data_IF_477315227869
#
_entry.id   IF_477315227869
#
_cell.length_a   1.000
_cell.length_b   1.000
_cell.length_c   1.000
_cell.angle_alpha   90.00
_cell.angle_beta   90.00
_cell.angle_gamma   90.00
#
_symmetry.space_group_name_H-M   'P 1'
#
loop_
_entity.id
_entity.type
_entity.pdbx_description
1 polymer ?
#
# COMPACT_ATOMS: atom_id res chain seq x y z
N UNK A 1 -45.99 -51.64 11.55
CA UNK A 1 -44.90 -51.41 10.66
C UNK A 1 -43.56 -50.27 10.58
N UNK A 2 -42.27 -50.38 11.12
CA UNK A 2 -41.55 -49.27 10.65
C UNK A 2 -41.23 -49.03 9.72
N UNK A 3 -41.51 -47.72 9.11
CA UNK A 3 -41.13 -47.97 7.41
C UNK A 3 -39.24 -47.92 7.62
N UNK A 4 -38.76 -48.34 6.49
CA UNK A 4 -37.24 -48.64 6.45
C UNK A 4 -36.59 -47.40 6.39
N UNK A 5 -35.61 -46.73 7.15
CA UNK A 5 -35.01 -45.52 6.70
C UNK A 5 -34.54 -45.01 5.56
N UNK A 6 -35.19 -44.42 4.44
CA UNK A 6 -34.69 -44.22 3.28
C UNK A 6 -32.90 -43.79 3.22
N UNK A 7 -32.34 -44.36 1.92
CA UNK A 7 -30.76 -43.99 2.29
C UNK A 7 -30.72 -42.91 1.65
N UNK A 8 -29.55 -41.79 2.37
CA UNK A 8 -29.52 -40.49 1.46
C UNK A 8 -29.80 -40.29 -0.11
N UNK A 9 -29.24 -41.69 -0.36
CA UNK A 9 -28.60 -41.72 -2.42
C UNK A 9 -29.76 -41.72 -2.45
N UNK A 10 -31.27 -41.95 -2.16
CA UNK A 10 -32.42 -42.48 -2.72
C UNK A 10 -33.41 -41.58 -2.69
N UNK A 11 -33.03 -40.54 -2.04
CA UNK A 11 -33.66 -38.84 -2.11
C UNK A 11 -33.53 -38.51 -3.31
N UNK A 12 -34.16 -37.01 -4.07
CA UNK A 12 -34.00 -36.22 -4.75
C UNK A 12 -32.53 -35.83 -4.48
N UNK A 13 -32.29 -35.47 -3.41
CA UNK A 13 -31.61 -34.33 -3.51
C UNK A 13 -29.96 -35.72 -3.50
N UNK A 14 -29.84 -36.56 -3.02
CA UNK A 14 -28.92 -37.86 -2.97
C UNK A 14 -28.94 -38.16 -4.46
N UNK A 15 -29.66 -38.46 -5.25
CA UNK A 15 -29.38 -38.76 -6.69
C UNK A 15 -28.40 -37.53 -7.65
N UNK A 16 -29.17 -36.14 -7.22
CA UNK A 16 -28.68 -34.60 -7.87
C UNK A 16 -27.31 -35.05 -7.66
N UNK A 17 -26.62 -35.24 -6.27
CA UNK A 17 -25.55 -35.30 -5.70
C UNK A 17 -24.50 -36.95 -6.64
N UNK A 18 -25.02 -37.82 -6.60
CA UNK A 18 -24.80 -38.91 -7.43
C UNK A 18 -24.46 -39.20 -9.05
N UNK A 19 -25.40 -38.19 -9.48
CA UNK A 19 -25.24 -37.83 -10.56
C UNK A 19 -24.73 -37.02 -11.59
N UNK A 20 -24.50 -35.87 -10.15
CA UNK A 20 -22.73 -34.97 -10.55
C UNK A 20 -21.16 -35.55 -10.16
N UNK A 21 -21.44 -36.27 -9.33
CA UNK A 21 -20.30 -37.23 -8.90
C UNK A 21 -20.04 -37.92 -10.41
N UNK A 22 -20.86 -38.93 -10.46
CA UNK A 22 -20.90 -39.66 -12.03
C UNK A 22 -20.39 -38.57 -13.11
N UNK A 23 -21.02 -37.74 -13.51
CA UNK A 23 -20.04 -36.65 -14.54
C UNK A 23 -19.18 -36.45 -14.41
N UNK A 24 -18.77 -35.76 -13.56
CA UNK A 24 -17.17 -35.57 -12.80
C UNK A 24 -16.04 -36.66 -13.00
N UNK A 25 -16.70 -37.45 -12.71
CA UNK A 25 -15.70 -38.65 -12.63
C UNK A 25 -15.78 -39.07 -14.40
N UNK A 26 -16.49 -39.25 -14.74
CA UNK A 26 -16.81 -38.78 -16.69
C UNK A 26 -15.55 -37.76 -17.19
N UNK A 27 -16.06 -36.86 -16.43
CA UNK A 27 -15.10 -35.25 -17.03
C UNK A 27 -13.98 -35.59 -16.44
N UNK A 28 -13.09 -36.15 -15.52
CA UNK A 28 -11.98 -36.61 -14.49
C UNK A 28 -10.59 -36.64 -15.83
N UNK A 29 -11.03 -37.71 -16.66
CA UNK A 29 -9.73 -38.39 -17.32
C UNK A 29 -9.38 -36.42 -18.28
N UNK A 30 -10.42 -36.24 -19.22
CA UNK A 30 -10.08 -34.51 -19.91
C UNK A 30 -9.80 -33.85 -18.87
N UNK A 31 -10.77 -33.59 -18.12
CA UNK A 31 -9.69 -32.60 -16.79
C UNK A 31 -8.25 -32.44 -16.88
N UNK A 32 -8.35 -33.68 -16.05
CA UNK A 32 -6.84 -34.58 -16.00
C UNK A 32 -5.82 -33.82 -17.33
N UNK A 33 -6.38 -34.16 -18.42
CA UNK A 33 -5.68 -33.81 -19.94
C UNK A 33 -5.22 -32.52 -20.21
N UNK A 34 -6.22 -31.88 -20.02
CA UNK A 34 -6.73 -30.03 -20.09
C UNK A 34 -5.84 -29.54 -18.91
N UNK A 35 -5.67 -29.98 -17.33
CA UNK A 35 -4.61 -29.41 -16.66
C UNK A 35 -3.45 -29.73 -16.48
N UNK A 36 -2.89 -31.07 -17.15
CA UNK A 36 -1.81 -31.51 -17.11
C UNK A 36 -0.79 -30.76 -18.72
N UNK A 37 -1.82 -30.43 -20.00
CA UNK A 37 -1.06 -29.93 -21.13
C UNK A 37 -1.63 -28.61 -21.45
N UNK A 38 -2.54 -28.11 -20.87
CA UNK A 38 -2.80 -26.76 -21.26
C UNK A 38 -2.58 -25.83 -19.70
N UNK A 39 -3.27 -25.84 -18.19
CA UNK A 39 -3.01 -25.33 -17.13
C UNK A 39 -1.60 -24.92 -16.65
N UNK A 40 -0.79 -26.53 -16.66
CA UNK A 40 0.31 -26.90 -15.95
C UNK A 40 1.16 -26.16 -16.71
N UNK A 41 1.65 -26.29 -17.86
CA UNK A 41 2.31 -25.40 -18.48
C UNK A 41 2.45 -23.66 -18.51
N UNK A 42 1.28 -23.41 -18.57
CA UNK A 42 1.26 -22.00 -17.94
C UNK A 42 1.72 -21.46 -16.71
N UNK A 43 1.19 -22.39 -15.74
CA UNK A 43 1.97 -22.35 -14.47
C UNK A 43 3.04 -22.22 -14.24
N UNK A 44 3.76 -23.37 -15.08
CA UNK A 44 4.87 -23.71 -15.03
C UNK A 44 5.29 -23.01 -15.50
N UNK A 45 5.59 -22.12 -16.82
CA UNK A 45 6.19 -21.44 -17.07
C UNK A 45 6.03 -19.74 -16.76
N UNK A 46 5.12 -19.31 -15.60
CA UNK A 46 4.95 -18.10 -14.87
C UNK A 46 5.98 -18.84 -13.54
N UNK A 47 6.06 -19.53 -13.20
CA UNK A 47 7.20 -20.02 -11.82
C UNK A 47 8.07 -20.21 -12.69
N UNK A 48 8.44 -20.36 -13.74
CA UNK A 48 9.65 -20.34 -14.21
C UNK A 48 10.37 -18.81 -14.34
N UNK A 49 9.44 -17.89 -14.84
CA UNK A 49 9.79 -16.50 -15.15
C UNK A 49 10.04 -16.21 -13.60
N UNK A 50 10.02 -16.53 -12.47
CA UNK A 50 10.16 -16.19 -10.97
C UNK A 50 11.79 -16.58 -10.61
N UNK A 51 12.22 -16.92 -11.35
CA UNK A 51 13.35 -17.95 -10.41
C UNK A 51 14.79 -17.52 -11.39
N UNK A 52 15.82 -17.97 -11.04
CA UNK A 52 16.90 -18.04 -12.11
C UNK A 52 17.15 -19.26 -12.80
N UNK A 53 16.55 -19.22 -13.67
CA UNK A 53 16.60 -20.90 -14.64
C UNK A 53 17.72 -20.91 -16.39
N UNK A 54 18.79 -21.47 -16.09
CA UNK A 54 19.87 -21.77 -16.80
C UNK A 54 19.76 -23.22 -17.64
N UNK A 55 20.03 -23.79 -16.60
CA UNK A 55 19.82 -25.59 -16.91
C UNK A 55 19.04 -26.40 -15.97
N UNK A 56 18.59 -25.70 -14.88
CA UNK A 56 17.98 -26.24 -13.67
C UNK A 56 17.13 -25.14 -13.05
N UNK A 57 16.11 -25.50 -12.25
CA UNK A 57 15.48 -24.78 -11.09
C UNK A 57 16.45 -23.98 -10.34
N UNK A 58 16.90 -22.93 -10.25
CA UNK A 58 17.72 -22.04 -9.58
C UNK A 58 17.10 -21.62 -8.44
N UNK A 59 17.69 -20.28 -7.97
CA UNK A 59 16.89 -19.41 -6.29
C UNK A 59 15.93 -18.96 -7.17
N UNK A 60 14.79 -18.75 -6.57
CA UNK A 60 14.16 -17.72 -6.25
C UNK A 60 14.61 -16.11 -6.18
N UNK A 61 13.95 -15.58 -7.62
CA UNK A 61 14.51 -14.25 -7.91
C UNK A 61 13.39 -13.34 -7.85
N UNK A 62 11.97 -13.72 -7.87
CA UNK A 62 11.08 -13.00 -8.14
C UNK A 62 10.82 -12.39 -9.24
N UNK A 63 10.25 -11.02 -9.25
CA UNK A 63 10.17 -10.52 -10.45
C UNK A 63 11.55 -9.65 -11.05
N UNK A 64 12.70 -10.27 -10.71
CA UNK A 64 13.86 -9.45 -11.37
C UNK A 64 14.15 -9.81 -12.28
N UNK A 65 13.42 -11.27 -13.35
CA UNK A 65 13.84 -11.23 -14.33
C UNK A 65 12.49 -10.30 -15.43
N UNK A 66 11.79 -9.66 -14.80
CA UNK A 66 10.96 -9.06 -15.80
C UNK A 66 11.54 -7.42 -15.43
N UNK A 67 11.98 -6.98 -14.23
CA UNK A 67 13.37 -5.48 -14.29
C UNK A 67 14.02 -6.55 -15.56
N UNK A 68 15.04 -7.48 -15.37
CA UNK A 68 16.10 -7.35 -16.56
C UNK A 68 15.34 -7.15 -17.91
N UNK A 69 14.13 -7.62 -18.05
CA UNK A 69 13.66 -7.41 -19.24
C UNK A 69 12.89 -6.23 -19.76
N UNK A 70 12.62 -5.74 -18.84
CA UNK A 70 11.62 -3.65 -19.22
C UNK A 70 12.69 -3.09 -18.38
N UNK A 71 13.40 -3.11 -17.71
CA UNK A 71 14.87 -2.22 -17.32
C UNK A 71 13.96 -1.59 -15.82
N UNK A 72 14.36 -0.21 -15.78
CA UNK A 72 13.21 0.55 -14.89
C UNK A 72 11.67 0.87 -15.21
N UNK A 73 11.65 0.79 -15.94
CA UNK A 73 10.24 0.50 -16.41
C UNK A 73 9.21 -0.30 -15.42
N UNK A 74 10.06 -1.74 -15.59
CA UNK A 74 9.26 -2.17 -14.89
C UNK A 74 8.49 -1.89 -13.28
N UNK A 75 9.99 -1.13 -12.65
CA UNK A 75 9.19 -0.62 -10.89
C UNK A 75 8.02 0.37 -11.28
N UNK A 76 7.95 1.44 -12.28
CA UNK A 76 7.20 2.20 -12.27
C UNK A 76 5.64 1.21 -12.94
N UNK A 77 5.61 0.73 -14.16
CA UNK A 77 4.46 -0.28 -13.73
C UNK A 77 4.23 -0.92 -12.60
N UNK A 78 4.87 -1.70 -11.98
CA UNK A 78 5.05 -2.48 -10.63
C UNK A 78 3.72 -0.91 -9.33
N UNK A 79 4.41 0.03 -9.45
CA UNK A 79 4.29 1.15 -8.57
C UNK A 79 2.53 1.20 -9.14
N UNK A 80 2.18 1.51 -10.28
CA UNK A 80 0.67 1.74 -10.58
C UNK A 80 0.13 0.83 -10.35
N UNK A 81 0.43 -0.45 -10.74
CA UNK A 81 -0.56 -1.55 -10.81
C UNK A 81 -0.85 -2.16 -9.40
N UNK A 82 0.33 -1.51 -8.57
CA UNK A 82 0.68 -1.82 -6.86
C UNK A 82 -1.07 -0.82 -6.53
N UNK A 83 -0.49 0.31 -6.41
CA UNK A 83 -1.76 1.52 -6.59
C UNK A 83 -2.96 0.78 -6.76
N UNK A 84 -2.99 0.68 -8.06
CA UNK A 84 -4.55 0.57 -8.65
C UNK A 84 -4.71 -0.81 -8.06
N UNK A 85 -4.44 -1.44 -7.78
CA UNK A 85 -4.54 -2.87 -6.74
C UNK A 85 -5.34 -2.33 -5.41
N UNK A 86 -4.60 -1.59 -4.88
CA UNK A 86 -4.98 -1.47 -3.30
C UNK A 86 -6.13 -0.14 -3.87
N UNK A 87 -6.41 0.95 -4.48
CA UNK A 87 -7.62 1.53 -4.70
C UNK A 87 -8.91 -0.09 -4.93
N UNK A 88 -8.74 -0.23 -6.19
CA UNK A 88 -9.18 -1.51 -6.45
C UNK A 88 -10.14 -2.24 -5.27
N UNK A 89 -9.57 -2.67 -3.90
CA UNK A 89 -9.41 -3.54 -3.22
C UNK A 89 -10.04 -2.78 -1.88
N UNK A 90 -9.92 -1.65 -2.03
CA UNK A 90 -10.28 -0.75 -1.11
C UNK A 90 -11.89 -0.25 -1.59
N UNK A 91 -12.22 0.35 -2.57
CA UNK A 91 -13.36 0.33 -3.06
C UNK A 91 -14.04 -1.07 -3.64
N UNK A 92 -13.85 -2.07 -3.36
CA UNK A 92 -14.68 -3.06 -2.77
C UNK A 92 -14.84 -3.43 -1.25
N UNK A 93 -13.87 -3.14 -0.31
CA UNK A 93 -14.15 -3.46 0.68
C UNK A 93 -15.14 -2.00 0.82
N UNK A 94 -15.44 -0.83 0.62
CA UNK A 94 -16.15 -0.15 0.96
C UNK A 94 -17.59 -0.56 0.27
N UNK A 95 -17.37 -1.30 -0.88
CA UNK A 95 -18.79 -1.97 -1.59
C UNK A 95 -19.28 -2.86 -0.44
N UNK A 96 -18.57 -3.45 0.18
CA UNK A 96 -18.53 -4.93 1.32
C UNK A 96 -19.56 -4.00 2.51
N UNK A 97 -18.48 -2.87 2.83
CA UNK A 97 -18.88 -1.82 3.69
C UNK A 97 -20.48 -1.36 3.77
N UNK A 98 -21.09 -0.83 2.39
CA UNK A 98 -22.30 -0.64 1.85
C UNK A 98 -23.68 -1.43 2.02
N UNK A 99 -22.96 -2.95 1.39
CA UNK A 99 -23.87 -3.55 1.12
C UNK A 99 -24.37 -4.07 2.41
N UNK A 100 -23.10 -4.60 3.40
CA UNK A 100 -23.45 -5.54 4.81
C UNK A 100 -24.22 -3.70 5.60
N UNK A 101 -24.54 -2.87 5.54
CA UNK A 101 -25.06 -2.02 6.41
C UNK A 101 -26.38 -1.50 5.88
N UNK A 102 -26.96 -2.44 4.56
CA UNK A 102 -28.58 -2.62 3.88
C UNK A 102 -28.80 -3.68 5.00
N UNK A 103 -28.67 -4.78 5.57
CA UNK A 103 -28.88 -5.95 5.85
C UNK A 103 -29.28 -5.80 7.30
N UNK A 104 -30.16 -6.47 8.04
CA UNK A 104 -30.40 -6.59 9.80
C UNK A 104 -28.98 -7.36 10.31
N UNK A 105 -28.71 -6.71 11.34
CA UNK A 105 -27.02 -6.64 12.02
C UNK A 105 -25.94 -6.78 10.97
N UNK A 106 -25.93 -5.79 10.15
CA UNK A 106 -24.70 -5.38 8.78
C UNK A 106 -23.57 -5.72 9.62
N UNK A 107 -23.33 -4.76 10.72
CA UNK A 107 -21.49 -4.76 11.40
C UNK A 107 -21.23 -6.52 11.58
N UNK A 108 -22.12 -7.13 11.85
CA UNK A 108 -21.60 -8.76 12.49
C UNK A 108 -21.54 -9.46 11.01
N UNK A 109 -22.47 -9.53 10.10
CA UNK A 109 -22.36 -9.69 8.90
C UNK A 109 -21.22 -9.37 8.04
N UNK A 110 -20.58 -7.58 8.46
CA UNK A 110 -19.13 -7.55 7.50
C UNK A 110 -17.92 -8.56 8.30
N UNK A 111 -18.38 -8.34 9.91
CA UNK A 111 -16.99 -9.40 10.29
C UNK A 111 -17.18 -10.33 10.41
N UNK A 112 -18.18 -11.33 10.02
CA UNK A 112 -18.60 -12.31 9.53
C UNK A 112 -18.24 -12.69 8.10
N UNK A 113 -17.74 -11.85 7.18
CA UNK A 113 -17.28 -11.99 5.61
C UNK A 113 -16.01 -11.71 6.15
N UNK A 114 -15.11 -10.54 6.84
CA UNK A 114 -13.83 -10.64 6.77
C UNK A 114 -13.17 -11.48 7.35
N UNK A 115 -13.66 -12.09 8.22
CA UNK A 115 -12.51 -13.02 9.03
C UNK A 115 -12.41 -14.14 8.11
N UNK A 116 -13.19 -14.86 8.05
CA UNK A 116 -13.08 -16.20 6.86
C UNK A 116 -12.34 -15.32 5.63
N UNK A 117 -12.58 -14.41 4.93
CA UNK A 117 -11.93 -13.43 3.89
C UNK A 117 -10.40 -13.48 3.85
N UNK A 118 -9.89 -12.91 5.91
CA UNK A 118 -8.00 -12.50 5.62
C UNK A 118 -7.97 -14.28 5.54
N UNK A 119 -8.35 -15.57 6.71
CA UNK A 119 -8.14 -16.71 6.47
C UNK A 119 -7.66 -17.34 5.43
N UNK A 120 -8.81 -17.23 4.38
CA UNK A 120 -9.27 -17.36 3.16
C UNK A 120 -7.80 -17.18 2.08
N UNK A 121 -7.69 -15.55 2.60
CA UNK A 121 -6.20 -14.71 1.65
C UNK A 121 -5.18 -15.42 1.96
N UNK A 122 -5.43 -15.62 3.55
CA UNK A 122 -3.45 -16.15 4.19
C UNK A 122 -3.66 -17.53 3.88
N UNK A 123 -4.24 -18.43 3.53
CA UNK A 123 -4.65 -20.05 3.34
C UNK A 123 -4.44 -20.07 2.12
N UNK A 124 -4.75 -19.31 0.87
CA UNK A 124 -3.90 -18.86 -0.71
C UNK A 124 -3.06 -19.25 -0.86
N UNK A 125 -2.36 -17.76 0.14
CA UNK A 125 -0.80 -17.18 -0.28
C UNK A 125 0.04 -18.73 0.81
N UNK A 126 -0.51 -19.13 1.41
CA UNK A 126 0.48 -20.79 2.34
C UNK A 126 0.34 -21.78 0.93
N UNK A 127 -0.63 -21.98 0.35
CA UNK A 127 -1.29 -22.72 -0.96
C UNK A 127 0.03 -22.45 -2.17
N UNK A 128 0.19 -21.02 -2.46
CA UNK A 128 1.31 -20.69 -3.32
C UNK A 128 2.40 -21.09 -3.19
N UNK A 129 2.73 -20.33 -1.86
CA UNK A 129 3.97 -20.30 -1.20
C UNK A 129 4.98 -22.43 -0.88
N UNK A 130 3.76 -22.92 -0.42
CA UNK A 130 4.50 -24.80 -0.35
C UNK A 130 4.50 -25.00 -1.89
N UNK A 131 3.49 -24.43 -2.68
CA UNK A 131 3.78 -25.33 -4.24
C UNK A 131 4.88 -24.39 -4.57
N UNK A 132 5.67 -23.30 -4.42
CA UNK A 132 6.79 -22.91 -5.18
C UNK A 132 7.99 -23.88 -4.73
N UNK A 133 7.86 -23.90 -2.76
CA UNK A 133 8.73 -24.72 -2.40
C UNK A 133 8.60 -26.37 -2.85
N UNK A 134 7.67 -26.80 -3.00
CA UNK A 134 7.50 -28.31 -3.28
C UNK A 134 8.06 -28.46 -5.03
N UNK A 135 7.93 -27.74 -5.76
CA UNK A 135 8.00 -28.04 -7.26
C UNK A 135 9.24 -28.29 -7.63
N UNK A 136 9.98 -27.29 -7.29
CA UNK A 136 11.83 -27.30 -7.62
C UNK A 136 11.62 -28.69 -7.47
N UNK A 137 11.86 -29.14 -5.76
CA UNK A 137 11.70 -31.05 -5.07
C UNK A 137 11.36 -31.61 -6.21
N UNK A 138 10.33 -31.84 -6.37
CA UNK A 138 9.57 -32.97 -7.42
C UNK A 138 10.48 -32.79 -8.68
N UNK A 139 10.59 -31.89 -9.82
CA UNK A 139 11.48 -31.13 -10.86
C UNK A 139 12.62 -31.60 -10.94
N UNK A 140 13.05 -31.93 -9.44
CA UNK A 140 14.74 -32.72 -9.53
C UNK A 140 14.33 -34.17 -9.31
N UNK A 141 13.42 -34.59 -9.05
CA UNK A 141 14.05 -36.43 -9.11
C UNK A 141 14.43 -36.74 -10.19
N UNK A 142 14.40 -36.24 -11.30
CA UNK A 142 14.95 -36.86 -12.79
C UNK A 142 16.82 -37.01 -11.74
N UNK A 143 17.11 -36.24 -11.29
CA UNK A 143 18.64 -35.94 -10.78
C UNK A 143 19.20 -36.88 -9.89
N UNK A 144 18.17 -36.97 -8.70
CA UNK A 144 18.48 -37.97 -7.44
C UNK A 144 18.10 -39.38 -8.17
N UNK A 145 17.83 -39.65 -9.27
CA UNK A 145 17.59 -41.32 -10.10
C UNK A 145 19.23 -41.14 -10.77
N UNK A 146 19.89 -40.42 -11.45
CA UNK A 146 20.86 -40.06 -12.04
C UNK A 146 22.10 -41.36 -11.51
N UNK A 147 22.05 -42.44 -12.06
CA UNK A 147 23.35 -43.41 -11.58
C UNK A 147 22.50 -44.71 -10.59
N UNK A 148 20.95 -44.42 -10.25
CA UNK A 148 19.96 -45.55 -10.10
C UNK A 148 19.60 -46.40 -11.16
N UNK A 149 19.23 -47.74 -11.06
CA UNK A 149 18.45 -48.24 -12.55
C UNK A 149 16.99 -47.24 -12.45
N UNK A 150 16.82 -47.39 -13.81
CA UNK A 150 15.91 -46.80 -14.20
C UNK A 150 14.37 -47.47 -14.22
N UNK A 151 13.84 -47.28 -12.68
CA UNK A 151 12.31 -48.35 -12.96
C UNK A 151 11.77 -46.99 -12.46
N UNK A 152 9.86 -47.71 -12.76
CA UNK A 152 9.29 -46.35 -12.71
C UNK A 152 8.66 -46.28 -10.45
N UNK A 153 8.95 -47.89 -10.22
CA UNK A 153 8.17 -48.21 -9.08
C UNK A 153 9.68 -47.02 -8.13
N UNK A 154 10.99 -46.90 -8.42
CA UNK A 154 11.94 -46.32 -8.08
C UNK A 154 11.60 -44.36 -8.55
N UNK A 155 10.94 -44.40 -9.43
CA UNK A 155 10.49 -42.76 -9.94
C UNK A 155 8.92 -42.04 -9.05
N UNK A 156 8.20 -43.28 -8.66
CA UNK A 156 7.41 -43.11 -7.75
C UNK A 156 7.65 -43.12 -6.23
N UNK A 157 8.67 -43.82 -6.05
CA UNK A 157 9.49 -43.58 -5.12
C UNK A 157 9.72 -42.17 -4.19
N UNK A 158 10.84 -41.67 -5.30
CA UNK A 158 11.49 -40.34 -5.44
C UNK A 158 10.25 -39.45 -5.32
N UNK A 159 9.52 -39.63 -5.81
CA UNK A 159 8.29 -38.38 -6.69
C UNK A 159 7.42 -38.26 -5.10
N UNK A 160 6.71 -39.45 -4.67
CA UNK A 160 6.31 -39.31 -3.27
C UNK A 160 7.20 -38.65 -1.82
N UNK A 161 8.43 -39.05 -2.58
CA UNK A 161 9.69 -38.66 -0.73
C UNK A 161 9.73 -36.99 -0.73
N UNK A 162 9.64 -35.95 -2.21
CA UNK A 162 9.62 -35.46 -2.57
C UNK A 162 8.81 -34.26 -1.91
N UNK A 163 7.46 -34.89 -1.07
CA UNK A 163 6.70 -34.53 -0.34
C UNK A 163 7.15 -34.40 1.18
N UNK A 164 7.73 -35.30 1.99
CA UNK A 164 8.27 -35.33 2.83
C UNK A 164 9.78 -34.97 3.01
N UNK A 165 9.96 -34.10 2.35
CA UNK A 165 11.33 -33.38 2.26
C UNK A 165 11.46 -32.50 2.93
N UNK A 166 11.92 -31.92 3.95
CA UNK A 166 12.46 -31.11 5.12
C UNK A 166 11.80 -30.17 4.79
N UNK A 167 12.02 -28.92 3.55
CA UNK A 167 11.17 -27.44 3.31
C UNK A 167 10.29 -27.96 2.81
N UNK A 168 9.67 -28.55 2.16
CA UNK A 168 8.47 -28.55 1.88
C UNK A 168 7.47 -29.11 3.02
N UNK A 169 7.72 -30.31 3.54
CA UNK A 169 7.26 -30.53 4.84
C UNK A 169 6.58 -29.04 5.49
N UNK A 170 7.65 -28.66 6.10
CA UNK A 170 7.27 -27.15 6.87
C UNK A 170 6.70 -26.44 6.55
N UNK A 171 6.80 -25.89 5.09
CA UNK A 171 5.90 -24.97 4.22
C UNK A 171 3.86 -25.90 4.19
N UNK A 172 4.67 -27.31 4.29
CA UNK A 172 2.70 -27.85 4.24
C UNK A 172 2.53 -28.03 6.04
N UNK A 173 3.14 -28.08 6.62
CA UNK A 173 2.93 -27.75 8.57
C UNK A 173 1.67 -26.42 8.43
N UNK A 174 2.70 -25.64 7.91
CA UNK A 174 2.15 -24.04 7.84
C UNK A 174 1.01 -24.20 7.12
N UNK A 175 1.16 -24.81 6.00
CA UNK A 175 -0.09 -24.49 5.11
C UNK A 175 -1.49 -25.44 5.61
N UNK A 176 -1.32 -26.36 6.25
CA UNK A 176 -2.70 -27.22 7.61
C UNK A 176 -3.16 -26.34 8.01
N UNK A 177 -2.12 -25.41 9.02
CA UNK A 177 -2.30 -24.86 9.89
C UNK A 177 -3.12 -23.73 9.94
N UNK A 178 -3.02 -23.12 8.69
CA UNK A 178 -3.93 -21.69 7.95
C UNK A 178 -5.24 -22.63 6.99
N UNK A 179 -4.79 -23.45 6.42
CA UNK A 179 -5.98 -23.91 5.65
C UNK A 179 -7.31 -24.91 6.06
N UNK A 180 -6.86 -25.17 7.79
CA UNK A 180 -7.90 -25.79 8.16
C UNK A 180 -8.91 -24.91 8.62
N UNK A 181 -8.38 -23.74 9.91
CA UNK A 181 -9.07 -22.28 9.85
C UNK A 181 -9.76 -21.70 8.77
N UNK A 182 -9.17 -21.94 8.19
CA UNK A 182 -9.69 -20.86 6.31
C UNK A 182 -11.08 -21.82 6.13
N UNK A 183 -10.82 -23.00 5.86
CA UNK A 183 -12.00 -23.84 5.92
C UNK A 183 -13.10 -23.91 6.72
N UNK A 184 -13.10 -24.16 7.96
CA UNK A 184 -14.22 -23.94 9.01
C UNK A 184 -14.43 -22.51 9.31
N UNK A 185 -13.82 -21.80 9.50
CA UNK A 185 -14.19 -20.20 9.54
C UNK A 185 -15.23 -19.99 8.31
N UNK A 186 -14.61 -20.29 7.29
CA UNK A 186 -15.62 -20.36 6.06
C UNK A 186 -17.23 -20.86 6.02
N UNK A 187 -17.05 -22.03 6.48
CA UNK A 187 -18.42 -23.08 7.02
C UNK A 187 -18.69 -22.04 8.00
N UNK A 188 -18.27 -22.26 9.03
CA UNK A 188 -19.27 -21.47 10.07
C UNK A 188 -19.91 -19.99 9.43
N UNK A 189 -19.02 -19.35 9.00
CA UNK A 189 -19.36 -17.68 8.60
C UNK A 189 -20.85 -18.14 7.21
N UNK A 190 -20.37 -19.52 6.40
CA UNK A 190 -21.63 -19.19 5.27
C UNK A 190 -23.23 -19.95 6.55
N UNK A 191 -23.04 -20.81 7.54
CA UNK A 191 -24.13 -21.16 8.29
C UNK A 191 -24.51 -19.80 8.93
N UNK A 192 -23.54 -19.20 9.57
CA UNK A 192 -24.32 -17.99 10.03
C UNK A 192 -24.94 -16.83 9.51
N UNK A 193 -24.27 -16.52 7.99
CA UNK A 193 -24.70 -15.84 7.03
C UNK A 193 -25.97 -15.96 5.88
N UNK A 194 -26.33 -17.71 6.13
CA UNK A 194 -26.73 -18.02 5.19
C UNK A 194 -26.40 -17.98 3.82
N UNK A 195 -26.54 -20.14 3.34
CA UNK A 195 -25.43 -20.10 2.21
C UNK A 195 -25.40 -19.26 1.10
N UNK A 196 -26.76 -18.76 0.80
CA UNK A 196 -26.76 -18.29 -0.56
C UNK A 196 -26.29 -16.59 -0.79
N UNK A 197 -26.54 -15.84 0.66
CA UNK A 197 -26.34 -14.23 0.43
C UNK A 197 -24.21 -14.81 0.98
N UNK A 198 -23.88 -15.45 1.91
CA UNK A 198 -22.81 -15.51 2.60
C UNK A 198 -21.79 -16.39 1.62
N UNK A 199 -22.01 -16.47 0.68
CA UNK A 199 -21.34 -16.88 -0.65
C UNK A 199 -20.72 -16.07 -1.15
N UNK A 200 -21.47 -15.15 -1.23
CA UNK A 200 -21.40 -13.95 -2.60
C UNK A 200 -20.46 -12.99 -1.45
N UNK A 201 -20.50 -12.51 -0.17
CA UNK A 201 -19.43 -11.56 0.48
C UNK A 201 -18.14 -12.55 0.78
N UNK A 202 -18.63 -13.52 1.28
CA UNK A 202 -17.24 -14.13 1.30
C UNK A 202 -16.10 -14.27 0.28
N UNK A 203 -16.67 -14.72 -1.08
CA UNK A 203 -16.23 -14.33 -2.24
C UNK A 203 -15.55 -12.99 -2.22
N UNK A 204 -16.17 -12.04 -1.93
CA UNK A 204 -15.97 -10.59 -2.45
C UNK A 204 -15.04 -10.02 -1.08
N UNK A 205 -14.78 -10.38 0.18
CA UNK A 205 -13.93 -10.16 0.64
C UNK A 205 -12.65 -10.61 0.28
N UNK A 206 -12.91 -12.32 0.19
CA UNK A 206 -11.65 -12.82 -0.24
C UNK A 206 -11.12 -11.80 -1.29
N UNK A 207 -11.41 -12.05 -2.42
CA UNK A 207 -11.03 -11.16 -3.58
C UNK A 207 -10.40 -9.60 -3.37
N UNK A 208 -11.10 -9.07 -2.29
CA UNK A 208 -10.72 -7.89 -1.92
C UNK A 208 -9.10 -7.89 -1.40
N UNK A 209 -9.06 -8.98 -0.71
CA UNK A 209 -8.02 -9.00 0.72
C UNK A 209 -7.16 -9.63 -0.17
N UNK A 210 -6.76 -10.69 -1.47
CA UNK A 210 -5.88 -11.33 -1.85
C UNK A 210 -5.70 -9.93 -3.09
N UNK A 211 -6.75 -8.88 -4.01
CA UNK A 211 -5.59 -8.07 -4.35
C UNK A 211 -5.27 -7.05 -3.84
N UNK A 212 -5.63 -6.96 -2.88
CA UNK A 212 -4.74 -6.07 -1.68
C UNK A 212 -3.24 -6.25 -0.79
N UNK A 213 -3.54 -7.35 -1.40
CA UNK A 213 -1.94 -8.46 -0.80
C UNK A 213 -1.33 -8.30 -1.78
N UNK A 214 -2.08 -8.71 -2.54
CA UNK A 214 -0.99 -8.65 -4.31
C UNK A 214 -0.59 -6.80 -4.16
N UNK A 215 -1.61 -5.94 -4.42
CA UNK A 215 -1.15 -4.47 -4.37
C UNK A 215 0.23 -4.27 -3.76
N UNK A 216 0.15 -4.45 -2.09
CA UNK A 216 1.25 -4.67 -1.49
C UNK A 216 2.14 -5.29 -1.44
N UNK A 217 2.00 -6.15 -2.20
CA UNK A 217 3.61 -6.99 -2.50
C UNK A 217 4.25 -6.26 -3.66
N UNK A 218 3.93 -5.90 -4.70
CA UNK A 218 3.98 -4.59 -6.16
C UNK A 218 4.58 -3.65 -5.27
N UNK A 219 3.86 -2.91 -4.48
CA UNK A 219 4.72 -1.69 -3.97
C UNK A 219 5.89 -1.37 -3.03
N UNK A 220 6.17 -2.64 -1.95
CA UNK A 220 7.01 -3.34 -1.41
C UNK A 220 8.32 -3.49 -2.31
N UNK A 221 8.20 -4.12 -4.07
CA UNK A 221 8.61 -4.51 -4.47
C UNK A 221 9.82 -3.17 -5.08
N UNK A 222 8.48 -2.43 -5.44
CA UNK A 222 8.88 -0.47 -6.01
C UNK A 222 9.35 -0.12 -4.91
N UNK A 223 9.32 -0.27 -3.62
CA UNK A 223 10.04 0.73 -2.54
C UNK A 223 11.60 0.24 -2.24
N UNK A 224 11.58 -0.76 -2.25
CA UNK A 224 12.93 -2.31 -2.19
C UNK A 224 13.75 -2.07 -3.01
N UNK A 225 12.77 -1.62 -4.70
CA UNK A 225 14.16 -1.31 -5.44
C UNK A 225 14.46 0.27 -5.11
N UNK A 226 13.55 1.50 -4.89
CA UNK A 226 14.06 2.55 -4.82
C UNK A 226 15.12 2.60 -4.14
N UNK A 227 14.97 2.01 -2.50
CA UNK A 227 15.90 2.02 -1.60
C UNK A 227 17.03 1.44 -2.21
N UNK A 228 17.30 0.48 -2.71
CA UNK A 228 18.48 0.25 -3.59
C UNK A 228 19.12 1.12 -4.20
N UNK A 229 19.05 1.64 -5.18
CA UNK A 229 18.81 2.63 -6.39
C UNK A 229 19.53 4.00 -5.43
N UNK A 230 18.58 4.48 -4.30
CA UNK A 230 19.26 5.41 -3.57
C UNK A 230 20.21 4.88 -2.67
N UNK A 231 20.84 4.05 -2.27
CA UNK A 231 21.74 3.39 -1.65
C UNK A 231 22.88 3.08 -2.56
N UNK A 232 23.14 3.06 -3.90
CA UNK A 232 23.94 2.93 -4.61
C UNK A 232 24.46 4.26 -5.83
N UNK A 233 22.90 5.22 -5.97
CA UNK A 233 23.57 6.60 -6.20
C UNK A 233 24.69 7.10 -5.24
N UNK A 234 23.86 7.38 -3.72
CA UNK A 234 25.20 7.67 -2.17
C UNK A 234 26.28 7.19 -2.46
N UNK A 235 26.68 5.69 -2.56
CA UNK A 235 27.75 5.29 -2.92
C UNK A 235 28.58 5.62 -3.73
N UNK A 236 27.99 5.44 -5.18
CA UNK A 236 29.09 6.25 -6.72
C UNK A 236 28.89 7.37 -6.74
N UNK A 237 28.31 8.59 -5.80
CA UNK A 237 28.29 9.97 -6.27
C UNK A 237 27.81 10.58 -6.85
N UNK A 238 26.81 9.13 -7.59
CA UNK A 238 25.53 9.42 -8.52
C UNK A 238 24.41 9.96 -8.71
N UNK A 239 23.45 10.66 -9.51
CA UNK A 239 22.59 11.10 -10.01
C UNK A 239 21.37 9.43 -9.57
N UNK A 240 20.37 9.70 -8.99
CA UNK A 240 19.56 8.82 -9.05
C UNK A 240 18.86 8.16 -10.41
N UNK A 241 18.70 6.79 -10.78
CA UNK A 241 18.55 6.60 -11.86
C UNK A 241 16.57 6.68 -12.16
N UNK A 242 16.31 7.51 -14.14
CA UNK A 242 15.30 8.13 -14.40
C UNK A 242 14.10 7.30 -13.83
N UNK A 243 14.09 6.17 -14.00
CA UNK A 243 12.63 5.96 -13.39
C UNK A 243 12.16 5.90 -11.72
N UNK A 244 13.04 6.17 -10.75
CA UNK A 244 12.40 6.53 -9.72
C UNK A 244 11.77 8.17 -9.79
N UNK A 245 12.42 9.13 -10.50
CA UNK A 245 11.62 10.46 -10.84
C UNK A 245 10.59 10.72 -11.50
N UNK A 246 10.44 9.22 -12.66
CA UNK A 246 9.09 9.06 -13.06
C UNK A 246 8.07 8.43 -12.19
N UNK A 247 8.21 8.07 -10.91
CA UNK A 247 7.51 7.70 -9.89
C UNK A 247 6.87 8.60 -9.16
N UNK A 248 7.93 9.45 -8.78
CA UNK A 248 7.69 10.98 -7.79
C UNK A 248 7.12 11.81 -8.56
N UNK A 249 7.12 11.82 -9.73
CA UNK A 249 6.23 12.59 -10.86
C UNK A 249 4.74 12.42 -10.93
N UNK A 250 4.72 11.03 -10.96
CA UNK A 250 3.51 10.44 -11.72
C UNK A 250 2.79 10.56 -10.41
N UNK A 251 3.46 10.20 -9.12
CA UNK A 251 2.61 10.14 -8.41
C UNK A 251 2.18 11.82 -7.61
N UNK A 252 3.04 12.63 -7.82
CA UNK A 252 3.04 13.98 -7.55
C UNK A 252 1.66 14.58 -8.95
N UNK A 253 1.89 14.11 -9.94
CA UNK A 253 0.81 14.62 -10.79
C UNK A 253 -0.80 14.02 -10.30
N UNK A 254 -0.77 12.58 -9.74
CA UNK A 254 -1.54 12.15 -9.27
C UNK A 254 -2.38 13.03 -8.23
N UNK A 255 -1.33 13.35 -6.83
CA UNK A 255 -1.97 14.11 -6.07
C UNK A 255 -2.31 15.61 -6.66
N UNK A 256 -2.10 16.17 -7.61
CA UNK A 256 -2.64 17.35 -7.98
C UNK A 256 -3.75 17.22 -8.56
N UNK A 257 -3.79 15.79 -9.45
CA UNK A 257 -5.62 15.64 -9.74
C UNK A 257 -6.30 15.40 -9.02
N UNK A 258 -6.18 14.85 -7.83
CA UNK A 258 -6.94 14.49 -6.99
C UNK A 258 -7.50 15.86 -5.67
N UNK A 259 -5.98 16.89 -5.91
CA UNK A 259 -6.11 18.26 -5.59
C UNK A 259 -7.40 19.29 -6.00
N UNK A 260 -7.50 18.89 -8.06
CA UNK A 260 -8.22 19.39 -7.97
C UNK A 260 -10.01 18.81 -8.24
N UNK A 261 -9.99 17.39 -7.76
CA UNK A 261 -11.36 16.60 -8.15
C UNK A 261 -11.44 17.58 -6.65
N UNK A 262 -10.54 17.65 -5.39
CA UNK A 262 -10.99 18.18 -3.91
C UNK A 262 -11.23 19.72 -4.05
N UNK A 263 -10.57 20.52 -4.81
CA UNK A 263 -10.98 21.63 -4.53
C UNK A 263 -12.66 22.26 -5.82
N UNK A 264 -12.60 21.09 -6.57
CA UNK A 264 -14.01 21.60 -7.17
C UNK A 264 -14.85 20.79 -6.42
N UNK A 265 -14.74 19.63 -5.38
CA UNK A 265 -15.76 19.27 -4.14
C UNK A 265 -16.18 20.51 -3.34
N UNK A 266 -14.96 21.28 -2.70
CA UNK A 266 -14.85 22.43 -1.92
C UNK A 266 -16.16 23.67 -2.36
N UNK A 267 -15.99 24.05 -3.96
CA UNK A 267 -16.37 24.87 -4.63
C UNK A 267 -17.82 24.96 -4.80
N UNK A 268 -18.43 23.88 -4.42
CA UNK A 268 -20.12 23.25 -4.52
C UNK A 268 -20.37 23.27 -2.93
N UNK A 269 -19.56 23.36 -2.33
CA UNK A 269 -20.49 23.53 -0.92
C UNK A 269 -20.23 24.95 -0.39
N UNK A 270 -21.14 25.39 -0.33
CA UNK A 270 -21.40 27.35 0.25
C UNK A 270 -20.92 26.97 2.23
N UNK A 271 -20.68 28.45 2.10
CA UNK A 271 -20.29 29.08 3.47
C UNK A 271 -19.81 27.90 4.49
N UNK A 272 -19.89 26.82 4.37
CA UNK A 272 -19.48 25.29 5.46
C UNK A 272 -18.41 25.29 5.89
N UNK A 273 -18.04 24.66 7.55
CA UNK A 273 -16.30 23.97 7.91
C UNK A 273 -16.37 23.18 6.72
N UNK A 274 -17.25 22.47 6.02
CA UNK A 274 -16.14 21.59 4.79
C UNK A 274 -15.53 22.47 3.51
N UNK A 275 -15.94 23.72 3.93
CA UNK A 275 -15.75 24.81 2.60
C UNK A 275 -13.93 24.52 3.00
N UNK A 276 -13.57 25.09 4.06
CA UNK A 276 -12.41 25.27 4.59
C UNK A 276 -11.15 23.83 4.75
N UNK A 277 -12.21 22.63 4.96
CA UNK A 277 -11.21 21.15 5.20
C UNK A 277 -11.07 21.12 4.21
N UNK A 278 -11.77 21.10 3.06
CA UNK A 278 -11.62 20.65 1.25
C UNK A 278 -10.95 21.85 0.73
N UNK A 279 -10.50 22.84 1.30
CA UNK A 279 -9.59 23.63 0.65
C UNK A 279 -8.26 23.77 1.50
N UNK A 280 -8.17 23.69 2.34
CA UNK A 280 -7.33 22.98 3.23
C UNK A 280 -6.48 21.62 2.83
N UNK A 281 -7.71 20.51 2.28
CA UNK A 281 -7.17 19.50 2.03
C UNK A 281 -6.10 19.73 0.28
N UNK A 282 -7.01 20.48 -0.21
CA UNK A 282 -6.63 21.05 -1.75
C UNK A 282 -5.66 21.21 -1.62
N UNK A 283 -5.15 22.52 -0.44
CA UNK A 283 -3.76 23.02 -0.99
C UNK A 283 -2.60 22.50 -0.25
N UNK A 284 -3.20 21.43 0.98
CA UNK A 284 -1.96 20.31 1.54
C UNK A 284 -1.34 18.94 -0.07
N UNK A 285 -2.62 18.80 -0.81
CA UNK A 285 -2.29 18.05 -2.05
C UNK A 285 -1.59 18.70 -3.10
N UNK A 286 -1.99 20.10 -3.45
CA UNK A 286 -0.95 20.56 -4.17
C UNK A 286 0.26 20.65 -3.91
N UNK A 287 0.47 20.90 -2.56
CA UNK A 287 1.84 21.31 -2.10
C UNK A 287 2.73 20.20 -2.01
N UNK A 288 1.66 18.95 -1.74
CA UNK A 288 2.63 17.50 -1.77
C UNK A 288 2.66 17.09 -3.34
N UNK A 289 1.61 17.51 -4.15
CA UNK A 289 1.94 16.97 -5.17
C UNK A 289 3.26 17.84 -5.63
N UNK A 290 3.58 19.41 -5.64
CA UNK A 290 4.22 20.09 -5.97
C UNK A 290 6.31 19.37 -5.85
N UNK A 291 5.98 19.46 -4.71
CA UNK A 291 7.20 18.82 -3.80
C UNK A 291 6.94 17.50 -4.10
N UNK A 292 6.95 16.40 -4.74
CA UNK A 292 6.96 15.47 -5.44
C UNK A 292 7.43 15.67 -6.68
N UNK A 293 7.15 16.34 -7.75
CA UNK A 293 7.11 16.89 -9.21
C UNK A 293 8.61 17.74 -9.04
N UNK A 294 8.46 18.42 -8.37
CA UNK A 294 9.70 19.65 -8.34
C UNK A 294 10.73 19.69 -7.30
N UNK A 295 10.52 19.40 -6.31
CA UNK A 295 11.33 19.78 -4.86
C UNK A 295 12.30 18.03 -4.64
N UNK A 296 11.59 17.03 -4.49
CA UNK A 296 11.95 16.18 -3.70
C UNK A 296 13.19 15.29 -4.74
N UNK A 297 12.35 15.45 -6.88
CA UNK A 297 14.06 14.88 -7.57
C UNK A 297 14.77 15.43 -7.33
N UNK A 298 14.66 16.64 -7.14
CA UNK A 298 16.07 17.15 -7.24
C UNK A 298 16.91 17.44 -6.01
N UNK A 299 16.28 17.07 -4.65
CA UNK A 299 16.78 16.62 -3.43
C UNK A 299 17.61 15.45 -3.17
N UNK A 300 16.65 14.59 -4.19
CA UNK A 300 16.97 13.21 -4.23
C UNK A 300 18.32 12.71 -5.63
N UNK A 301 17.91 13.65 -6.01
CA UNK A 301 19.01 13.49 -7.56
C UNK A 301 20.71 14.53 -6.90
N UNK A 302 20.80 14.85 -6.12
CA UNK A 302 22.09 15.40 -5.45
C UNK A 302 22.26 14.96 -4.09
N UNK A 303 21.57 14.04 -3.55
CA UNK A 303 21.80 13.35 -2.27
C UNK A 303 22.26 14.20 -0.68
N UNK A 304 21.71 15.31 -1.28
CA UNK A 304 22.02 16.29 -0.23
C UNK A 304 20.79 16.69 1.09
N UNK A 305 21.30 16.05 2.17
CA UNK A 305 20.39 16.58 3.17
C UNK A 305 20.06 17.43 3.92
N UNK A 306 20.97 18.28 3.19
CA UNK A 306 20.67 19.66 3.23
C UNK A 306 19.39 20.21 2.85
N UNK A 307 18.91 19.63 1.36
CA UNK A 307 17.55 20.16 1.02
C UNK A 307 16.37 19.65 1.95
N UNK A 308 16.37 18.43 2.24
CA UNK A 308 15.56 17.98 3.35
C UNK A 308 15.31 19.08 4.54
N UNK A 309 16.20 19.59 5.14
CA UNK A 309 16.51 20.35 6.07
C UNK A 309 15.92 21.52 5.90
N UNK A 310 16.05 22.17 4.55
CA UNK A 310 15.82 23.26 4.36
C UNK A 310 14.26 23.57 4.26
N UNK A 311 13.40 22.41 3.78
CA UNK A 311 11.99 22.13 3.01
C UNK A 311 11.50 21.70 4.65
N UNK A 312 12.27 21.59 5.66
CA UNK A 312 11.79 21.40 6.77
C UNK A 312 11.54 22.41 7.82
N UNK A 313 12.61 23.42 7.45
CA UNK A 313 12.55 24.91 8.15
C UNK A 313 12.00 26.05 7.56
N UNK A 314 11.83 25.25 6.14
CA UNK A 314 10.55 26.43 4.87
C UNK A 314 9.34 25.76 6.09
N UNK A 315 8.94 24.80 5.67
CA UNK A 315 7.86 24.20 6.17
C UNK A 315 7.66 24.97 7.93
N UNK A 316 7.97 24.61 8.58
CA UNK A 316 7.80 24.88 10.07
C UNK A 316 7.63 25.92 10.40
N UNK A 317 8.70 27.06 9.63
CA UNK A 317 8.55 28.47 9.68
C UNK A 317 7.67 29.22 8.96
N UNK A 318 6.82 29.15 8.09
CA UNK A 318 5.54 29.03 7.10
C UNK A 318 4.53 28.38 8.43
N UNK A 319 4.17 27.52 9.11
CA UNK A 319 3.25 27.14 9.68
C UNK A 319 2.72 27.88 10.80
N UNK A 320 3.96 28.18 11.12
CA UNK A 320 4.21 29.64 12.80
C UNK A 320 3.65 30.65 12.28
N UNK A 321 4.35 31.28 11.36
CA UNK A 321 4.73 32.70 10.84
C UNK A 321 3.29 32.70 10.29
N UNK A 322 2.63 31.97 9.33
CA UNK A 322 1.03 32.70 8.61
C UNK A 322 0.15 32.73 9.73
N UNK A 323 -0.07 31.56 10.19
CA UNK A 323 -1.71 31.69 11.16
C UNK A 323 -0.99 32.97 12.37
N UNK A 324 0.23 32.77 12.64
CA UNK A 324 0.61 33.89 13.81
C UNK A 324 0.21 35.28 13.39
N UNK A 325 0.95 35.84 12.17
CA UNK A 325 0.47 36.93 11.10
C UNK A 325 -0.40 37.57 11.19
N UNK A 326 -2.16 36.49 10.63
CA UNK A 326 -2.93 36.18 10.02
C UNK A 326 -4.27 37.15 11.70
N UNK A 327 -3.90 36.18 12.15
CA UNK A 327 -4.31 36.18 14.02
C UNK A 327 -4.24 38.13 14.36
N UNK A 328 -2.97 38.50 14.22
CA UNK A 328 -2.54 39.68 15.10
C UNK A 328 -2.85 40.36 14.33
N UNK A 329 -2.99 40.38 12.71
CA UNK A 329 -3.07 41.27 11.47
C UNK A 329 -4.71 41.62 11.62
N UNK A 330 -5.47 40.15 11.70
CA UNK A 330 -7.19 40.37 11.97
C UNK A 330 -7.49 41.00 13.72
N UNK A 331 -6.76 40.68 14.50
CA UNK A 331 -6.74 41.51 15.87
C UNK A 331 -6.66 42.80 15.40
N UNK A 332 -5.44 43.59 15.41
CA UNK A 332 -5.28 44.83 14.92
C UNK A 332 -6.08 45.60 14.34
N UNK A 333 -6.30 44.61 13.04
CA UNK A 333 -7.73 45.31 11.87
C UNK A 333 -9.16 45.59 12.92
N UNK A 334 -9.32 44.94 13.77
CA UNK A 334 -10.67 45.00 14.12
C UNK A 334 -10.41 45.86 15.18
N UNK A 335 -8.89 46.25 15.92
CA UNK A 335 -9.36 47.19 16.80
C UNK A 335 -8.95 48.60 16.35
N UNK A 336 -8.35 48.64 15.40
CA UNK A 336 -8.44 49.89 14.63
C UNK A 336 -9.71 50.55 13.78
N UNK A 337 -10.25 49.13 13.34
CA UNK A 337 -11.87 49.37 13.07
C UNK A 337 -13.08 50.05 13.77
N UNK A 338 -12.60 50.08 15.56
CA UNK A 338 -13.58 50.70 16.45
C UNK A 338 -13.40 51.91 16.87
N UNK A 339 -14.15 52.88 16.98
CA UNK A 339 -14.23 54.67 17.35
C UNK A 339 -13.42 54.90 18.63
N UNK A 340 -12.02 54.68 18.17
CA UNK A 340 -10.85 54.84 18.99
C UNK A 340 -10.47 56.39 18.46
N UNK A 341 -10.55 57.30 19.64
CA UNK A 341 -9.49 58.19 19.47
C UNK A 341 -8.34 58.92 18.95
N UNK A 342 -8.01 59.54 18.34
CA UNK A 342 -6.90 59.36 18.11
C UNK A 342 -6.53 58.08 16.58
N UNK A 343 -7.17 57.62 15.92
CA UNK A 343 -7.62 56.42 15.11
C UNK A 343 -6.07 56.62 14.27
N UNK A 344 -5.97 57.47 13.26
CA UNK A 344 -5.38 58.26 12.03
C UNK A 344 -4.20 58.02 12.56
N UNK A 345 -3.53 58.47 13.81
CA UNK A 345 -1.91 58.07 14.35
C UNK A 345 -2.04 56.93 14.85
N UNK A 346 -2.52 55.80 14.87
CA UNK A 346 -2.11 54.57 15.72
C UNK A 346 -2.09 53.98 14.04
N UNK A 347 -2.94 54.00 13.24
CA UNK A 347 -2.83 53.89 11.93
C UNK A 347 -1.53 53.99 10.90
N UNK A 348 -1.11 55.17 11.09
CA UNK A 348 0.39 55.49 10.65
C UNK A 348 1.58 54.45 11.30
N UNK A 349 1.77 54.79 13.04
CA UNK A 349 2.38 53.91 13.54
C UNK A 349 2.56 52.59 13.19
N UNK A 350 1.70 51.39 13.12
CA UNK A 350 1.28 50.47 12.96
C UNK A 350 1.78 50.26 10.93
N UNK A 351 1.55 50.96 10.47
CA UNK A 351 1.44 50.62 8.85
C UNK A 351 3.73 51.68 8.91
N UNK A 352 4.44 52.57 9.42
CA UNK A 352 5.31 52.34 9.43
C UNK A 352 6.22 51.42 9.35
N UNK A 353 6.20 50.16 9.84
CA UNK A 353 7.67 49.56 9.71
C UNK A 353 7.15 48.36 8.23
N UNK A 354 5.85 48.53 8.13
CA UNK A 354 5.74 48.05 6.74
C UNK A 354 6.09 48.70 5.08
N UNK A 355 6.41 49.77 5.72
CA UNK A 355 7.10 50.83 4.43
C UNK A 355 8.74 50.99 4.48
N UNK A 356 9.33 50.26 5.91
CA UNK A 356 10.60 50.32 5.98
C UNK A 356 11.38 49.41 4.98
N UNK A 357 12.67 49.47 4.35
CA UNK A 357 13.33 48.21 3.15
C UNK A 357 13.34 47.05 4.17
N UNK A 358 13.23 46.32 3.36
CA UNK A 358 13.55 44.92 4.17
C UNK A 358 15.22 44.76 4.94
N UNK A 359 15.81 45.47 4.13
CA UNK A 359 17.61 45.03 4.15
C UNK A 359 17.49 46.07 5.75
N UNK A 360 16.89 47.33 5.64
CA UNK A 360 17.35 48.02 6.92
C UNK A 360 16.74 47.40 8.03
N UNK A 361 15.16 47.20 8.06
CA UNK A 361 14.96 46.13 9.19
C UNK A 361 15.71 45.16 9.50
N UNK A 362 16.09 44.67 8.75
CA UNK A 362 17.56 43.31 8.98
C UNK A 362 18.62 43.94 9.83
N UNK A 363 19.05 45.20 9.07
CA UNK A 363 20.18 45.19 9.86
C UNK A 363 20.13 46.24 11.38
N UNK A 364 18.62 46.46 11.72
CA UNK A 364 18.62 47.07 12.60
C UNK A 364 18.08 45.98 13.37
N UNK A 365 17.61 44.89 13.23
CA UNK A 365 17.26 44.18 14.58
C UNK A 365 18.48 42.89 14.22
N UNK A 366 19.59 42.97 13.52
CA UNK A 366 20.79 42.27 13.85
C UNK A 366 21.73 42.53 14.82
N UNK A 367 21.44 44.18 14.62
CA UNK A 367 22.05 44.62 16.15
C UNK A 367 21.99 45.00 17.21
N UNK A 368 20.14 44.81 17.45
CA UNK A 368 19.63 45.16 18.45
C UNK A 368 19.41 43.29 19.34
N UNK A 369 19.61 42.05 18.32
CA UNK A 369 19.62 40.88 19.15
C UNK A 369 21.23 40.66 18.66
N UNK A 370 22.09 41.23 18.24
CA UNK A 370 23.52 40.72 18.43
C UNK A 370 24.17 40.36 19.70
N UNK A 371 24.99 39.01 19.63
CA UNK A 371 25.60 38.60 20.69
C UNK A 371 26.56 39.42 21.73
N UNK A 372 26.31 40.54 21.69
CA UNK A 372 27.81 41.16 22.14
C UNK A 372 26.75 41.95 23.34
N UNK A 373 27.58 42.08 24.85
CA UNK A 373 27.01 42.38 25.66
C UNK A 373 26.21 43.52 26.21
N UNK A 374 26.64 44.31 24.86
CA UNK A 374 26.46 45.91 24.89
C UNK A 374 24.95 46.02 23.81
N UNK A 375 24.57 44.93 23.47
CA UNK A 375 23.35 44.83 22.28
C UNK A 375 22.14 45.20 23.35
N UNK A 376 20.83 46.11 22.61
CA UNK A 376 20.09 46.85 23.18
C UNK A 376 19.29 45.46 24.17
N UNK A 377 18.88 44.27 23.32
CA UNK A 377 18.56 42.91 23.81
C UNK A 377 19.15 42.44 25.04
N UNK A 378 20.65 42.32 24.90
CA UNK A 378 21.25 41.59 25.94
C UNK A 378 21.21 42.41 26.93
N UNK A 379 21.13 44.18 26.79
CA UNK A 379 21.50 45.34 28.19
C UNK A 379 19.78 45.10 28.91
N UNK A 380 18.65 44.65 28.02
CA UNK A 380 17.83 44.43 28.41
C UNK A 380 17.55 43.10 29.31
N UNK A 381 17.64 41.85 28.69
CA UNK A 381 17.56 40.96 29.11
C UNK A 381 18.46 40.85 31.07
N UNK A 382 19.99 41.59 30.82
CA UNK A 382 20.76 41.45 31.81
C UNK A 382 20.09 42.64 33.09
N UNK A 383 19.13 44.01 32.31
CA UNK A 383 18.34 44.04 33.53
C UNK A 383 17.95 43.79 34.85
N UNK A 384 17.31 42.51 34.08
CA UNK A 384 15.91 41.52 34.25
C UNK A 384 16.51 40.55 35.22
N UNK A 385 18.26 40.67 35.29
CA UNK A 385 19.03 39.56 35.86
C UNK A 385 18.70 38.20 35.35
N UNK A 386 18.65 38.34 34.20
CA UNK A 386 18.60 36.95 33.07
C UNK A 386 20.10 37.14 32.54
N UNK A 387 20.99 35.64 32.44
CA UNK A 387 22.42 35.63 31.11
C UNK A 387 21.92 36.28 29.53
N UNK A 388 23.24 37.04 29.59
CA UNK A 388 23.24 37.93 28.22
C UNK A 388 22.79 36.44 27.09
N UNK A 389 21.80 36.64 25.63
CA UNK A 389 21.50 35.62 24.54
C UNK A 389 22.73 35.41 23.87
#
# INVERSE_FOLDING_TARGET
MRRPAERFFDTQRGRVVLENLTAYLFLAPTIVLIFLFGLFPVVFAFFVSLHEWRRLPGDYVGLAQYVDALGGVAYVLFFWMGAAALIYAGVMLLRLRRETRAVPRGRLFLILSLIPGVLNTVALLAIINWFFILLPVVLDVPQRLRGQPLDVGMFLGELINSFSHPAPLAAADVLWLLLIPALIGSGVGLRLMGARSGVRYLLLSTFALITAALGALMLQLTVAAVQTAIAEAQAAGETLPIWSQIILISLGAALLFAAYRVWRAAARTEHDRRFFLFGLAALLLIVGGYTLIAELPRALATADARVLQSLNVTVMYSAFSIPFQLVFGLALAILLFQKIRFKSFFRVVFFLPYVMPAVATATIFSLLFSNRPGAPANQFVGALGVEPL
#
